data_IF_496586519818
#
_entry.id   IF_496586519818
#
_cell.length_a   1.000
_cell.length_b   1.000
_cell.length_c   1.000
_cell.angle_alpha   90.00
_cell.angle_beta   90.00
_cell.angle_gamma   90.00
#
_symmetry.space_group_name_H-M   'P 1'
#
loop_
_entity.id
_entity.type
_entity.pdbx_description
1 polymer ?
#
# COMPACT_ATOMS: atom_id res chain seq x y z
N UNK A 1 35.21 -18.09 -24.05
CA UNK A 1 35.59 -17.93 -22.81
C UNK A 1 33.91 -17.67 -21.92
N UNK A 2 33.85 -17.52 -21.09
CA UNK A 2 32.92 -16.86 -20.27
C UNK A 2 32.90 -16.06 -20.04
N UNK A 3 32.94 -14.51 -20.34
CA UNK A 3 33.28 -13.09 -19.68
C UNK A 3 32.84 -13.01 -18.87
N UNK A 4 31.33 -12.54 -18.39
CA UNK A 4 30.06 -12.47 -17.58
C UNK A 4 29.67 -13.92 -16.47
N UNK A 5 29.71 -13.29 -15.26
CA UNK A 5 29.37 -13.85 -13.79
C UNK A 5 28.57 -13.04 -13.27
N UNK A 6 27.77 -14.12 -12.97
CA UNK A 6 26.55 -13.64 -11.40
C UNK A 6 26.44 -14.54 -10.33
N UNK A 7 26.30 -14.18 -9.14
CA UNK A 7 26.06 -14.66 -7.48
C UNK A 7 25.25 -15.22 -8.07
N UNK A 8 24.66 -16.54 -7.46
CA UNK A 8 23.44 -17.67 -7.36
C UNK A 8 22.47 -16.71 -7.20
N UNK A 9 22.37 -16.10 -5.80
CA UNK A 9 21.86 -15.16 -4.86
C UNK A 9 20.64 -14.05 -6.00
N UNK A 10 21.77 -13.17 -6.82
CA UNK A 10 21.75 -12.39 -7.40
C UNK A 10 20.71 -12.87 -8.81
N UNK A 11 20.94 -13.95 -9.62
CA UNK A 11 20.86 -14.91 -10.15
C UNK A 11 19.06 -15.40 -9.76
N UNK A 12 18.96 -15.40 -9.14
CA UNK A 12 17.59 -16.17 -8.62
C UNK A 12 16.88 -15.06 -8.27
N UNK A 13 17.21 -14.39 -7.86
CA UNK A 13 16.45 -12.62 -7.36
C UNK A 13 15.89 -12.40 -8.49
N UNK A 14 16.54 -11.72 -9.49
CA UNK A 14 16.69 -11.20 -11.13
C UNK A 14 15.50 -12.00 -11.53
N UNK A 15 16.03 -13.29 -12.00
CA UNK A 15 14.91 -14.10 -12.87
C UNK A 15 14.15 -14.98 -12.67
N UNK A 16 13.76 -14.92 -11.06
CA UNK A 16 12.63 -15.71 -10.73
C UNK A 16 11.29 -15.10 -11.66
N UNK A 17 10.82 -14.32 -11.83
CA UNK A 17 10.23 -13.62 -12.78
C UNK A 17 9.96 -14.37 -13.88
N UNK A 18 11.04 -15.00 -14.90
CA UNK A 18 10.96 -15.13 -15.66
C UNK A 18 10.03 -16.84 -16.19
N UNK A 19 10.46 -17.26 -14.54
CA UNK A 19 9.51 -18.73 -14.34
C UNK A 19 9.49 -18.64 -12.68
N UNK A 20 8.25 -18.40 -12.20
CA UNK A 20 7.97 -18.44 -10.72
C UNK A 20 7.47 -19.76 -10.07
N UNK A 21 7.16 -20.81 -11.29
CA UNK A 21 6.65 -21.84 -11.06
C UNK A 21 7.86 -23.16 -10.84
N UNK A 22 8.66 -23.14 -11.10
CA UNK A 22 10.13 -23.78 -10.95
C UNK A 22 10.36 -23.75 -9.73
N UNK A 23 10.53 -22.91 -8.81
CA UNK A 23 10.84 -22.56 -7.44
C UNK A 23 9.70 -22.52 -6.55
N UNK A 24 9.36 -23.56 -5.72
CA UNK A 24 8.60 -24.38 -4.71
C UNK A 24 8.17 -22.43 -3.65
N UNK A 25 7.10 -22.02 -3.09
CA UNK A 25 6.52 -21.15 -2.63
C UNK A 25 6.79 -21.86 -1.00
N UNK A 26 7.33 -21.36 -0.13
CA UNK A 26 7.22 -21.15 1.34
C UNK A 26 8.55 -22.25 1.44
N UNK A 27 9.47 -22.90 0.57
CA UNK A 27 10.42 -23.90 0.67
C UNK A 27 11.75 -23.32 0.53
N UNK A 28 12.40 -23.52 1.42
CA UNK A 28 14.05 -23.14 1.24
C UNK A 28 14.80 -24.07 0.69
N UNK A 29 15.11 -23.27 -0.98
CA UNK A 29 15.87 -23.94 -1.68
C UNK A 29 17.32 -23.25 -2.18
N UNK A 30 18.28 -24.23 -1.95
CA UNK A 30 19.39 -23.70 -2.43
C UNK A 30 19.45 -22.93 -3.27
N UNK A 31 20.51 -21.53 -3.37
CA UNK A 31 20.71 -20.92 -4.54
C UNK A 31 20.78 -21.29 -6.01
N UNK A 32 21.89 -22.11 -5.75
CA UNK A 32 22.77 -22.67 -7.33
C UNK A 32 21.19 -23.66 -8.01
N UNK A 33 21.28 -24.46 -7.02
CA UNK A 33 20.10 -25.66 -7.39
C UNK A 33 18.26 -24.56 -7.86
N UNK A 34 18.14 -23.54 -7.25
CA UNK A 34 17.34 -22.99 -7.89
C UNK A 34 17.72 -22.10 -9.01
N UNK A 35 18.66 -21.64 -9.33
CA UNK A 35 19.45 -21.00 -10.73
C UNK A 35 19.45 -21.98 -11.67
N UNK A 36 19.67 -23.58 -11.60
CA UNK A 36 19.92 -24.66 -12.30
C UNK A 36 18.66 -25.24 -13.06
N UNK A 37 17.24 -24.72 -12.10
CA UNK A 37 15.78 -25.12 -12.51
C UNK A 37 16.00 -23.79 -13.10
N UNK A 38 16.06 -22.26 -12.80
CA UNK A 38 15.60 -21.73 -13.74
C UNK A 38 16.02 -21.65 -14.99
N UNK A 39 17.32 -21.89 -14.98
CA UNK A 39 17.94 -21.66 -16.69
C UNK A 39 18.20 -22.92 -17.13
N UNK A 40 17.23 -23.78 -16.50
CA UNK A 40 16.71 -25.30 -17.59
C UNK A 40 15.44 -25.28 -17.87
N UNK A 41 14.55 -24.18 -17.37
CA UNK A 41 13.22 -24.03 -17.47
C UNK A 41 13.05 -23.24 -18.57
N UNK A 42 14.09 -22.28 -18.66
CA UNK A 42 14.30 -21.17 -19.97
C UNK A 42 14.73 -21.93 -21.37
N UNK A 43 14.15 -21.38 -22.87
CA UNK A 43 14.70 -22.37 -24.12
C UNK A 43 16.18 -21.37 -24.01
N UNK A 44 17.05 -21.55 -23.84
CA UNK A 44 18.37 -21.56 -23.29
C UNK A 44 19.59 -22.61 -24.02
N UNK A 45 19.96 -22.21 -24.40
CA UNK A 45 21.27 -23.00 -24.92
C UNK A 45 22.11 -23.18 -23.72
N UNK A 46 22.52 -24.78 -23.61
CA UNK A 46 23.51 -25.11 -22.40
C UNK A 46 24.94 -25.09 -22.80
N UNK A 47 25.67 -24.62 -23.64
CA UNK A 47 26.51 -24.22 -24.03
C UNK A 47 27.16 -22.90 -23.83
N UNK A 48 26.22 -22.03 -23.44
CA UNK A 48 25.95 -20.94 -23.19
C UNK A 48 26.32 -20.17 -22.10
N UNK A 49 26.02 -21.19 -20.99
CA UNK A 49 26.05 -21.18 -19.40
C UNK A 49 27.05 -21.92 -19.18
N UNK A 50 28.12 -21.67 -17.82
CA UNK A 50 28.43 -22.95 -16.60
C UNK A 50 28.44 -22.36 -15.47
N UNK A 51 27.74 -23.63 -14.69
CA UNK A 51 27.71 -23.31 -13.38
C UNK A 51 29.44 -23.69 -12.61
N UNK A 52 29.67 -22.82 -11.55
CA UNK A 52 30.67 -22.70 -11.03
C UNK A 52 30.53 -22.90 -9.51
N UNK A 53 31.36 -23.16 -8.14
CA UNK A 53 30.91 -22.98 -6.87
C UNK A 53 30.01 -21.88 -6.56
N UNK A 54 29.95 -20.95 -6.72
CA UNK A 54 29.47 -19.89 -5.86
C UNK A 54 28.83 -18.67 -6.97
N UNK A 55 28.92 -18.91 -8.42
CA UNK A 55 28.91 -18.36 -9.79
C UNK A 55 28.12 -19.23 -10.81
N UNK A 56 27.29 -18.35 -11.43
CA UNK A 56 26.63 -18.68 -12.82
C UNK A 56 27.91 -18.11 -14.16
N UNK A 57 28.34 -18.26 -15.06
CA UNK A 57 29.62 -18.32 -16.10
C UNK A 57 28.62 -17.98 -17.36
N UNK A 58 28.58 -16.95 -18.13
CA UNK A 58 27.96 -16.52 -19.39
C UNK A 58 28.90 -16.04 -20.67
N UNK A 59 28.13 -17.18 -21.97
CA UNK A 59 29.00 -16.44 -23.13
C UNK A 59 28.34 -14.91 -23.10
N UNK A 60 29.18 -14.49 -23.96
CA UNK A 60 28.45 -13.05 -24.32
C UNK A 60 27.62 -12.96 -25.09
N UNK A 61 26.33 -11.82 -24.82
CA UNK A 61 25.23 -11.86 -25.99
C UNK A 61 24.12 -12.14 -24.75
N UNK A 62 24.38 -13.86 -24.12
CA UNK A 62 23.10 -14.88 -23.49
C UNK A 62 22.80 -13.86 -22.15
N UNK A 63 23.59 -13.00 -21.23
CA UNK A 63 23.31 -12.21 -20.45
C UNK A 63 21.86 -11.05 -20.81
N UNK A 64 22.31 -10.41 -21.88
CA UNK A 64 21.27 -9.54 -22.55
C UNK A 64 19.69 -9.99 -23.23
N UNK A 65 20.27 -11.22 -23.64
CA UNK A 65 19.02 -12.09 -23.68
C UNK A 65 18.37 -12.55 -22.32
N UNK A 66 18.63 -12.77 -21.69
CA UNK A 66 18.18 -12.63 -19.76
C UNK A 66 17.59 -11.51 -19.90
N UNK A 67 18.16 -10.61 -19.98
CA UNK A 67 17.33 -9.07 -19.42
C UNK A 67 16.15 -8.87 -20.54
N UNK A 68 16.18 -9.11 -21.42
CA UNK A 68 15.26 -8.56 -22.51
C UNK A 68 14.14 -9.54 -22.02
N UNK A 69 14.09 -10.69 -22.04
CA UNK A 69 13.32 -11.71 -21.64
C UNK A 69 12.68 -11.17 -20.04
N UNK A 70 13.43 -10.40 -19.54
CA UNK A 70 13.26 -10.18 -17.95
C UNK A 70 11.89 -8.66 -17.90
N UNK A 71 12.49 -8.04 -18.68
CA UNK A 71 11.70 -6.92 -19.24
C UNK A 71 10.46 -7.30 -19.91
N UNK A 72 10.67 -8.10 -20.67
CA UNK A 72 9.15 -8.18 -21.42
C UNK A 72 8.19 -8.76 -20.61
N UNK A 73 8.57 -9.71 -19.60
CA UNK A 73 7.70 -10.63 -18.67
C UNK A 73 7.41 -9.18 -17.57
N UNK A 74 7.88 -8.13 -17.14
CA UNK A 74 7.61 -7.33 -16.62
C UNK A 74 7.00 -6.48 -17.30
N UNK A 75 6.61 -5.87 -18.21
CA UNK A 75 6.22 -5.32 -19.00
C UNK A 75 4.42 -5.95 -18.95
N UNK A 76 4.59 -6.93 -19.55
CA UNK A 76 3.02 -7.91 -19.29
C UNK A 76 2.63 -7.88 -17.52
N UNK A 77 3.06 -7.83 -16.65
CA UNK A 77 2.75 -7.95 -15.35
C UNK A 77 2.46 -6.69 -14.65
N UNK A 78 2.93 -5.55 -15.43
CA UNK A 78 3.09 -4.10 -14.59
C UNK A 78 1.46 -3.66 -15.92
N UNK A 79 1.60 -4.01 -16.92
CA UNK A 79 0.09 -3.76 -18.02
C UNK A 79 -0.86 -4.56 -17.20
N UNK A 80 -0.98 -5.39 -17.20
CA UNK A 80 -2.12 -6.45 -16.25
C UNK A 80 -2.70 -5.69 -15.03
N UNK A 81 -1.31 -5.09 -14.02
CA UNK A 81 -1.83 -4.61 -13.08
C UNK A 81 -2.34 -3.32 -13.08
N UNK A 82 -2.16 -2.25 -13.87
CA UNK A 82 -2.49 -1.42 -14.54
C UNK A 82 -3.90 -1.26 -14.80
N UNK A 83 -4.14 -2.03 -15.28
CA UNK A 83 -5.38 -2.65 -16.25
C UNK A 83 -6.53 -3.08 -15.29
N UNK A 84 -6.03 -3.54 -14.34
CA UNK A 84 -7.10 -3.77 -13.35
C UNK A 84 -7.25 -2.49 -12.42
N UNK A 85 -5.84 -1.64 -12.01
CA UNK A 85 -6.33 -0.52 -11.27
C UNK A 85 -7.30 0.66 -12.19
N UNK A 86 -6.85 0.71 -13.57
CA UNK A 86 -7.75 1.11 -14.20
C UNK A 86 -9.02 0.99 -14.55
N UNK A 87 -9.37 -0.22 -14.46
CA UNK A 87 -10.61 -0.65 -14.61
C UNK A 87 -11.64 -0.43 -13.23
N UNK A 88 -10.33 -0.83 -11.95
CA UNK A 88 -11.75 -0.90 -10.73
C UNK A 88 -11.92 0.83 -10.49
N UNK A 89 -10.89 2.10 -11.22
CA UNK A 89 -11.12 3.19 -10.87
C UNK A 89 -12.70 3.76 -11.75
N UNK A 90 -12.54 2.70 -12.91
CA UNK A 90 -13.74 3.57 -13.94
C UNK A 90 -15.06 3.07 -13.77
N UNK A 91 -14.73 1.60 -13.11
CA UNK A 91 -15.93 0.91 -12.68
C UNK A 91 -16.61 2.16 -11.18
N UNK A 92 -16.02 2.35 -10.25
CA UNK A 92 -16.77 3.28 -9.31
C UNK A 92 -16.83 4.50 -9.68
N UNK A 93 -16.06 5.19 -10.77
CA UNK A 93 -16.92 6.44 -11.57
C UNK A 93 -17.86 6.11 -12.49
N UNK A 94 -18.10 5.60 -13.00
CA UNK A 94 -19.01 4.54 -13.66
C UNK A 94 -20.37 4.39 -12.44
N UNK A 95 -20.49 4.22 -11.57
CA UNK A 95 -21.70 3.90 -10.69
C UNK A 95 -22.20 5.28 -10.47
N UNK A 96 -20.99 6.39 -10.30
CA UNK A 96 -21.54 7.40 -9.56
C UNK A 96 -22.30 8.54 -11.07
N UNK A 97 -21.99 8.34 -11.78
CA UNK A 97 -22.40 9.03 -13.39
C UNK A 97 -23.47 7.98 -13.70
N UNK A 98 -23.88 6.61 -12.97
CA UNK A 98 -25.33 6.34 -12.82
C UNK A 98 -26.55 7.01 -11.93
N UNK A 99 -25.74 7.15 -10.78
CA UNK A 99 -26.74 7.75 -9.68
C UNK A 99 -27.34 9.10 -10.25
N UNK A 100 -25.58 9.75 -11.16
CA UNK A 100 -26.23 11.24 -11.48
C UNK A 100 -27.61 11.26 -12.50
N UNK A 101 -27.12 10.37 -12.76
CA UNK A 101 -28.37 10.28 -14.23
C UNK A 101 -29.83 9.73 -13.34
N UNK A 102 -29.77 9.04 -12.99
CA UNK A 102 -31.13 8.63 -12.03
C UNK A 102 -31.56 9.80 -11.26
N UNK A 103 -31.03 10.35 -10.41
CA UNK A 103 -30.85 11.69 -9.81
C UNK A 103 -31.90 13.08 -10.92
N UNK A 104 -30.72 12.88 -11.93
CA UNK A 104 -31.80 13.95 -12.76
C UNK A 104 -33.06 13.33 -13.27
N UNK A 105 -33.07 12.55 -13.61
CA UNK A 105 -34.71 12.15 -13.99
C UNK A 105 -35.83 12.31 -12.92
N UNK A 106 -35.21 12.05 -11.62
CA UNK A 106 -36.25 12.25 -10.37
C UNK A 106 -36.49 13.51 -10.07
N UNK A 107 -35.52 14.00 -10.19
CA UNK A 107 -35.76 15.66 -9.73
C UNK A 107 -36.44 16.19 -10.44
N UNK A 108 -35.99 15.89 -11.79
CA UNK A 108 -37.15 16.51 -13.25
C UNK A 108 -38.57 16.20 -13.26
N UNK A 109 -38.83 15.07 -12.96
CA UNK A 109 -40.26 14.73 -12.51
C UNK A 109 -40.63 14.90 -11.45
N UNK A 110 -40.38 14.78 -10.82
CA UNK A 110 -40.68 15.13 -9.54
C UNK A 110 -41.04 17.17 -9.14
N UNK A 111 -39.88 17.79 -10.18
CA UNK A 111 -40.56 19.21 -10.29
C UNK A 111 -41.75 19.39 -11.40
N UNK A 112 -41.59 18.50 -12.02
CA UNK A 112 -42.84 18.42 -13.12
C UNK A 112 -43.77 18.37 -12.63
N UNK A 113 -44.11 17.20 -11.57
CA UNK A 113 -45.17 16.61 -10.46
C UNK A 113 -45.99 17.34 -9.63
N UNK A 114 -44.83 18.14 -8.89
CA UNK A 114 -45.16 19.52 -7.91
C UNK A 114 -45.57 21.05 -8.68
N UNK A 115 -45.21 21.22 -10.06
CA UNK A 115 -45.85 22.34 -10.69
C UNK A 115 -47.45 21.89 -10.76
N UNK A 116 -47.57 20.88 -11.14
CA UNK A 116 -49.16 20.55 -11.59
C UNK A 116 -50.09 19.96 -10.15
N UNK A 117 -49.61 20.07 -8.99
CA UNK A 117 -50.18 20.13 -7.61
C UNK A 117 -50.02 20.96 -6.73
N UNK A 118 -49.02 21.91 -7.12
CA UNK A 118 -48.89 23.05 -5.55
C UNK A 118 -50.12 23.88 -6.12
N UNK A 119 -50.77 24.23 -7.24
CA UNK A 119 -51.94 24.79 -6.52
C UNK A 119 -53.27 24.29 -6.36
N UNK A 120 -53.60 23.03 -5.94
CA UNK A 120 -54.66 22.27 -5.83
C UNK A 120 -54.72 22.41 -4.42
N UNK A 121 -56.18 22.18 -4.14
CA UNK A 121 -56.45 23.06 -2.87
C UNK A 121 -56.48 21.86 -1.59
N UNK A 122 -56.54 20.84 -2.09
CA UNK A 122 -55.88 19.87 -0.82
C UNK A 122 -54.21 19.96 -0.57
N UNK A 123 -53.34 19.98 -1.06
CA UNK A 123 -52.01 20.53 -1.16
C UNK A 123 -51.92 22.16 -0.60
N UNK A 124 -52.73 23.07 -0.64
CA UNK A 124 -52.63 24.18 -0.39
C UNK A 124 -53.15 23.74 1.21
N UNK A 125 -53.88 23.25 1.74
CA UNK A 125 -54.42 22.82 3.10
C UNK A 125 -53.54 22.22 3.71
N UNK A 126 -52.58 20.69 3.52
CA UNK A 126 -51.31 20.27 3.63
C UNK A 126 -50.77 21.64 4.10
N UNK A 127 -50.02 22.04 3.24
CA UNK A 127 -48.84 23.35 3.42
C UNK A 127 -49.20 23.72 4.62
N UNK A 128 -50.48 24.62 5.10
CA UNK A 128 -50.61 25.50 6.39
C UNK A 128 -51.10 24.49 7.38
N UNK A 129 -51.50 23.56 7.46
CA UNK A 129 -51.61 22.69 8.98
C UNK A 129 -50.15 21.76 9.19
N UNK A 130 -49.51 21.40 7.88
CA UNK A 130 -47.95 20.75 8.31
C UNK A 130 -46.75 21.54 9.43
N UNK A 131 -46.83 22.92 9.22
CA UNK A 131 -45.81 23.28 9.95
C UNK A 131 -46.47 23.71 11.52
N UNK A 132 -48.15 23.57 11.99
CA UNK A 132 -48.59 23.52 13.34
C UNK A 132 -48.44 22.16 13.74
N UNK A 133 -48.08 21.34 13.08
CA UNK A 133 -47.92 20.26 13.48
C UNK A 133 -46.52 19.53 14.11
N UNK A 134 -45.42 20.80 14.03
CA UNK A 134 -44.30 20.40 14.22
C UNK A 134 -43.63 19.97 15.46
N UNK A 135 -44.60 19.84 16.46
CA UNK A 135 -44.24 19.34 18.10
C UNK A 135 -43.60 18.15 17.82
N UNK A 136 -44.17 16.95 17.05
CA UNK A 136 -43.52 15.58 16.80
C UNK A 136 -42.62 15.23 15.99
N UNK A 137 -41.77 16.15 15.16
CA UNK A 137 -40.87 16.36 14.17
C UNK A 137 -39.47 16.77 15.14
N UNK A 138 -39.80 17.54 16.22
CA UNK A 138 -38.55 18.05 17.24
C UNK A 138 -38.78 16.92 18.11
N UNK A 139 -39.27 16.24 18.39
CA UNK A 139 -38.97 15.13 19.28
C UNK A 139 -38.07 14.02 18.74
N UNK A 140 -38.39 13.65 17.51
CA UNK A 140 -37.83 12.90 16.69
C UNK A 140 -36.35 13.66 16.40
N UNK A 141 -36.15 14.94 16.15
CA UNK A 141 -34.93 15.31 16.02
C UNK A 141 -33.95 15.60 17.10
N UNK A 142 -34.80 15.69 18.60
CA UNK A 142 -33.97 15.48 19.49
C UNK A 142 -33.96 14.11 20.26
N UNK A 143 -34.70 13.22 19.61
CA UNK A 143 -34.09 11.75 19.78
C UNK A 143 -33.07 11.59 19.00
N UNK A 144 -32.26 12.49 17.82
CA UNK A 144 -31.30 12.09 16.69
C UNK A 144 -30.32 12.70 17.37
N UNK A 145 -30.34 13.61 17.95
CA UNK A 145 -29.28 14.81 18.13
C UNK A 145 -29.09 13.97 19.90
N UNK A 146 -29.81 13.26 20.42
CA UNK A 146 -28.90 13.14 22.20
C UNK A 146 -28.02 11.28 21.50
N UNK A 147 -28.58 10.93 20.38
CA UNK A 147 -27.63 9.60 20.24
C UNK A 147 -26.72 9.98 19.41
N UNK A 148 -26.71 10.91 18.84
CA UNK A 148 -25.47 12.28 18.00
C UNK A 148 -24.17 12.54 18.99
N UNK A 149 -24.81 12.92 19.84
CA UNK A 149 -24.22 13.53 21.23
C UNK A 149 -23.53 12.53 22.07
N UNK A 150 -24.31 11.45 22.31
CA UNK A 150 -23.44 10.61 23.36
C UNK A 150 -22.17 9.42 22.41
N UNK A 151 -22.85 9.19 21.09
CA UNK A 151 -21.73 8.59 20.38
C UNK A 151 -20.43 9.95 19.84
N UNK A 152 -20.76 11.17 20.22
CA UNK A 152 -19.79 11.91 20.04
C UNK A 152 -18.84 11.68 21.27
N UNK A 153 -19.38 11.81 22.18
CA UNK A 153 -19.00 11.96 23.60
C UNK A 153 -18.30 10.81 24.07
N UNK A 154 -18.71 9.31 23.52
CA UNK A 154 -17.58 8.14 23.29
C UNK A 154 -16.25 8.53 23.01
N UNK A 155 -16.34 9.01 21.45
CA UNK A 155 -15.43 8.96 20.70
C UNK A 155 -14.19 9.51 20.82
N UNK A 156 -14.77 10.72 21.75
CA UNK A 156 -14.07 11.81 22.36
C UNK A 156 -13.17 11.83 23.33
N UNK A 157 -13.84 10.71 24.47
CA UNK A 157 -13.14 10.05 25.31
C UNK A 157 -11.87 9.39 24.79
N UNK A 158 -12.44 8.14 23.71
CA UNK A 158 -11.43 7.21 23.31
C UNK A 158 -10.27 8.10 22.73
N UNK A 159 -10.55 9.15 21.92
CA UNK A 159 -9.57 9.97 21.46
C UNK A 159 -8.71 10.54 22.78
N UNK A 160 -9.07 11.03 23.37
CA UNK A 160 -8.36 11.83 24.49
C UNK A 160 -7.36 10.52 25.44
N UNK A 161 -8.03 9.35 25.77
CA UNK A 161 -7.44 8.45 26.12
C UNK A 161 -6.29 7.74 25.35
N UNK A 162 -6.45 7.70 24.13
CA UNK A 162 -5.28 7.50 23.42
C UNK A 162 -4.05 8.40 23.43
N UNK A 163 -4.68 9.91 23.17
CA UNK A 163 -3.60 11.10 23.03
C UNK A 163 -2.65 10.83 24.28
N UNK A 164 -3.47 10.72 25.28
CA UNK A 164 -2.92 10.66 26.93
C UNK A 164 -1.77 9.49 26.73
N UNK A 165 -1.73 7.94 26.17
CA UNK A 165 -0.97 7.01 26.14
C UNK A 165 -0.07 7.47 24.99
N UNK A 166 -0.24 8.13 23.56
CA UNK A 166 0.73 8.30 22.81
C UNK A 166 2.03 9.56 23.50
N UNK A 167 1.22 10.63 24.26
CA UNK A 167 1.96 11.24 24.77
C UNK A 167 3.13 10.67 26.03
N UNK A 168 2.51 9.64 26.78
CA UNK A 168 3.66 9.18 27.53
C UNK A 168 4.52 8.39 27.21
N UNK A 169 4.31 7.81 26.06
CA UNK A 169 5.18 7.02 24.91
C UNK A 169 6.44 7.97 24.33
N UNK A 170 5.90 9.37 23.94
CA UNK A 170 6.80 10.11 23.29
C UNK A 170 7.82 10.47 24.33
N UNK A 171 7.55 10.56 25.91
CA UNK A 171 8.44 11.07 26.82
C UNK A 171 9.66 9.81 26.81
N UNK A 172 9.10 8.79 27.19
CA UNK A 172 9.74 7.56 26.82
C UNK A 172 10.64 7.36 25.90
N UNK A 173 10.50 7.75 24.79
CA UNK A 173 11.12 7.47 23.36
C UNK A 173 12.21 8.85 23.69
N UNK A 174 11.94 9.85 23.56
CA UNK A 174 12.84 11.43 24.11
C UNK A 174 14.16 10.79 24.99
N UNK A 175 13.26 10.13 26.10
CA UNK A 175 14.44 9.92 27.06
C UNK A 175 15.56 9.07 26.81
N UNK A 176 14.65 7.78 26.37
CA UNK A 176 15.86 6.76 25.44
C UNK A 176 16.51 7.27 24.63
N UNK A 177 16.06 8.04 23.77
CA UNK A 177 17.16 8.81 22.53
C UNK A 177 17.93 9.19 23.20
N UNK A 178 17.72 10.49 24.38
CA UNK A 178 18.81 11.29 25.04
C UNK A 178 19.86 10.39 25.48
N UNK A 179 19.12 9.28 26.25
CA UNK A 179 20.60 8.35 26.90
C UNK A 179 21.15 7.54 25.41
N UNK A 180 20.76 7.40 24.93
CA UNK A 180 21.67 6.58 23.74
C UNK A 180 22.38 7.48 23.30
N UNK A 181 22.15 9.04 23.18
CA UNK A 181 23.03 10.33 22.24
C UNK A 181 24.50 10.17 23.57
N UNK A 182 24.23 10.47 25.03
CA UNK A 182 25.11 10.55 25.79
C UNK A 182 26.30 9.19 26.06
N UNK A 183 25.51 7.76 25.30
CA UNK A 183 26.39 6.78 25.53
C UNK A 183 27.31 6.78 24.63
N UNK A 184 26.51 7.06 22.99
CA UNK A 184 27.59 7.30 21.67
C UNK A 184 28.71 8.07 22.11
N UNK A 185 28.38 9.12 22.75
CA UNK A 185 29.54 9.89 23.03
C UNK A 185 30.65 9.53 23.58
N UNK A 186 30.51 9.15 24.67
CA UNK A 186 31.19 8.33 26.12
C UNK A 186 32.06 7.17 25.19
N UNK A 187 31.46 6.40 24.00
CA UNK A 187 31.74 5.33 23.81
C UNK A 187 32.88 6.34 22.40
N UNK A 188 32.80 7.31 21.78
CA UNK A 188 33.00 7.90 20.90
C UNK A 188 34.33 8.19 21.55
N UNK A 189 34.33 9.38 22.39
CA UNK A 189 35.87 9.56 23.16
C UNK A 189 36.46 8.24 23.88
N UNK A 190 35.88 7.49 24.12
CA UNK A 190 36.81 6.38 24.53
C UNK A 190 37.23 5.53 23.63
N UNK A 191 36.31 5.60 22.31
CA UNK A 191 37.40 4.95 21.31
C UNK A 191 38.51 5.92 20.67
N UNK A 192 38.41 6.99 20.67
CA UNK A 192 39.41 8.63 20.57
C UNK A 192 41.31 8.11 21.26
N UNK A 193 40.88 7.73 22.41
CA UNK A 193 41.51 7.45 23.59
C UNK A 193 42.06 6.38 23.29
N UNK A 194 41.45 5.09 22.90
CA UNK A 194 42.32 3.84 22.12
C UNK A 194 42.68 4.02 21.08
N UNK A 195 42.62 5.08 20.22
CA UNK A 195 43.40 5.11 19.12
C UNK A 195 44.66 5.93 19.33
N UNK A 196 44.85 7.18 20.08
CA UNK A 196 45.82 7.53 20.51
C UNK A 196 46.81 6.69 21.30
N UNK A 197 46.00 6.14 22.33
CA UNK A 197 47.21 4.88 22.60
C UNK A 197 47.69 3.61 22.03
N UNK A 198 47.19 3.58 21.10
CA UNK A 198 47.44 2.15 20.09
C UNK A 198 48.10 3.08 19.21
N UNK A 199 48.23 4.01 18.78
CA UNK A 199 49.22 5.01 17.91
C UNK A 199 50.64 5.25 18.76
N UNK A 200 50.39 5.86 20.10
CA UNK A 200 51.41 5.60 21.15
C UNK A 200 52.12 4.68 21.21
N UNK A 201 51.49 3.60 20.62
CA UNK A 201 52.60 2.24 21.06
C UNK A 201 53.14 1.72 19.67
N UNK A 202 52.87 2.08 18.60
CA UNK A 202 53.44 1.89 17.22
C UNK A 202 54.57 2.73 16.90
N UNK A 203 54.91 3.78 17.51
CA UNK A 203 56.27 5.01 17.66
C UNK A 203 56.81 4.21 18.22
#
# INVERSE_FOLDING_TARGET
GFPSRILYGDFKQRYKVLNASVIPEGQFIDNKKASEKLLGSINVDQTQYKFGHTKVFFKAGLLGVLEEMRDEKLAELVTMTQALCRGFLMRTEFVKMMERREAVYSIQYNIRSFMNVKTWPWMKLYFKIKPLLKSAETEKEMAQMKETFEKTKEDLAKALAKKKELEEKMVSLLQEKNDLLMQVQSEGENLSDAEERCEGLIK
#
